data_IF_789153248081
#
_entry.id   IF_789153248081
#
_cell.length_a   1.000
_cell.length_b   1.000
_cell.length_c   1.000
_cell.angle_alpha   90.00
_cell.angle_beta   90.00
_cell.angle_gamma   90.00
#
_symmetry.space_group_name_H-M   'P 1'
#
loop_
_entity.id
_entity.type
_entity.pdbx_description
1 polymer ?
#
# COMPACT_ATOMS: atom_id res chain seq x y z
N UNK A 1 -0.03 0.78 24.97
CA UNK A 1 -1.24 -0.92 25.09
C UNK A 1 -1.38 -1.49 23.70
N UNK A 2 -2.53 -0.60 22.99
CA UNK A 2 -2.65 -1.59 21.86
C UNK A 2 -1.64 -2.23 21.20
N UNK A 3 -0.56 -1.47 20.49
CA UNK A 3 0.65 -2.41 20.15
C UNK A 3 1.34 -3.34 20.99
N UNK A 4 1.88 -3.45 22.15
CA UNK A 4 1.60 -4.75 23.22
C UNK A 4 0.76 -5.81 22.68
N UNK A 5 -0.58 -5.05 22.75
CA UNK A 5 -1.70 -6.75 22.55
C UNK A 5 -1.37 -7.63 21.19
N UNK A 6 -1.08 -6.39 20.27
CA UNK A 6 -0.95 -6.95 18.69
C UNK A 6 0.14 -8.02 18.25
N UNK A 7 1.44 -7.38 18.99
CA UNK A 7 2.75 -7.66 19.24
C UNK A 7 2.72 -9.32 20.12
N UNK A 8 1.87 -9.18 20.96
CA UNK A 8 2.36 -10.74 21.97
C UNK A 8 0.94 -11.34 22.04
N UNK A 9 -0.56 -11.64 21.65
CA UNK A 9 -1.84 -11.91 21.70
C UNK A 9 -1.09 -13.49 20.52
N UNK A 10 -1.43 -13.88 20.78
CA UNK A 10 -1.80 -15.09 19.90
C UNK A 10 -3.14 -15.57 19.19
N UNK A 11 -4.22 -14.91 19.83
CA UNK A 11 -5.32 -14.81 19.44
C UNK A 11 -5.60 -13.88 18.66
N UNK A 12 -6.40 -14.35 17.17
CA UNK A 12 -6.49 -13.61 16.03
C UNK A 12 -7.62 -12.67 16.65
N UNK A 13 -8.32 -12.75 16.77
CA UNK A 13 -9.49 -11.86 17.02
C UNK A 13 -9.29 -10.87 18.37
N UNK A 14 -8.40 -11.21 19.05
CA UNK A 14 -7.68 -9.97 19.99
C UNK A 14 -6.90 -8.96 19.09
N UNK A 15 -5.89 -9.68 18.58
CA UNK A 15 -4.72 -9.08 17.41
C UNK A 15 -5.40 -8.04 16.79
N UNK A 16 -6.67 -8.41 16.11
CA UNK A 16 -7.84 -7.52 15.43
C UNK A 16 -8.46 -6.73 16.07
N UNK A 17 -8.80 -7.16 16.63
CA UNK A 17 -9.58 -5.74 17.77
C UNK A 17 -8.31 -4.43 18.21
N UNK A 18 -7.43 -5.17 18.54
CA UNK A 18 -6.32 -4.22 19.24
C UNK A 18 -5.58 -2.90 17.90
N UNK A 19 -5.67 -4.03 16.58
CA UNK A 19 -4.83 -3.01 15.45
C UNK A 19 -6.40 -2.47 14.78
N UNK A 20 -7.44 -2.65 15.31
CA UNK A 20 -8.99 -1.70 14.78
C UNK A 20 -8.95 -1.15 15.54
N UNK A 21 -9.09 -1.14 16.78
CA UNK A 21 -8.42 0.16 17.91
C UNK A 21 -7.81 1.33 17.19
N UNK A 22 -6.86 1.40 16.72
CA UNK A 22 -5.59 2.17 16.11
C UNK A 22 -6.41 2.21 14.89
N UNK A 23 -6.80 1.78 14.10
CA UNK A 23 -6.97 1.66 12.34
C UNK A 23 -8.46 2.85 12.94
N UNK A 24 -9.32 2.47 13.65
CA UNK A 24 -10.71 3.91 13.98
C UNK A 24 -9.67 5.12 14.70
N UNK A 25 -9.05 5.20 15.56
CA UNK A 25 -8.13 6.32 16.01
C UNK A 25 -7.31 6.59 15.03
N UNK A 26 -6.56 6.62 14.30
CA UNK A 26 -6.26 7.01 12.52
C UNK A 26 -7.09 7.38 11.59
N UNK A 27 -8.25 6.66 11.72
CA UNK A 27 -8.91 7.26 10.68
C UNK A 27 -9.44 8.97 9.43
N UNK A 28 -9.23 9.46 11.33
CA UNK A 28 -9.37 11.23 10.91
C UNK A 28 -8.43 11.67 10.50
N UNK A 29 -8.59 13.41 9.77
CA UNK A 29 -7.34 14.00 9.30
C UNK A 29 -7.06 14.90 10.77
N UNK A 30 -7.05 15.02 11.71
CA UNK A 30 -6.90 15.98 12.93
C UNK A 30 -5.66 15.77 13.80
N UNK A 31 -5.51 16.74 14.02
CA UNK A 31 -4.31 16.50 15.20
C UNK A 31 -3.90 15.21 15.81
N UNK A 32 -5.12 14.44 16.43
CA UNK A 32 -5.11 13.64 17.35
C UNK A 32 -4.59 12.57 16.51
N UNK A 33 -4.94 12.32 15.47
CA UNK A 33 -5.29 11.23 14.52
C UNK A 33 -3.55 10.86 14.05
N UNK A 34 -2.87 12.33 13.95
CA UNK A 34 -1.79 12.46 13.23
C UNK A 34 -0.59 12.07 14.56
N UNK A 35 -0.83 12.60 15.63
CA UNK A 35 -0.24 12.63 16.74
C UNK A 35 0.12 10.71 16.94
N UNK A 36 -0.91 10.09 17.09
CA UNK A 36 -1.05 8.45 16.61
C UNK A 36 -0.35 8.10 15.78
N UNK A 37 -0.63 8.27 14.70
CA UNK A 37 0.22 7.66 13.32
C UNK A 37 2.10 8.11 13.74
N UNK A 38 2.52 8.87 13.79
CA UNK A 38 3.64 9.48 14.57
C UNK A 38 3.98 8.66 15.58
N UNK A 39 3.36 8.39 16.90
CA UNK A 39 3.63 7.51 17.62
C UNK A 39 3.34 6.36 17.32
N UNK A 40 2.76 5.52 16.66
CA UNK A 40 2.75 4.33 16.16
C UNK A 40 4.60 3.87 15.26
N UNK A 41 4.52 4.93 14.63
CA UNK A 41 5.92 4.77 13.58
C UNK A 41 7.25 4.88 14.93
N UNK A 42 7.07 6.02 14.84
CA UNK A 42 8.25 6.76 15.29
C UNK A 42 8.67 6.17 16.87
N UNK A 43 7.92 6.14 17.77
CA UNK A 43 8.28 6.03 18.95
C UNK A 43 7.93 4.34 19.77
N UNK A 44 7.34 3.81 18.48
CA UNK A 44 6.70 2.17 19.45
C UNK A 44 7.03 1.38 18.33
N UNK A 45 7.92 1.23 17.58
CA UNK A 45 7.80 0.36 16.48
C UNK A 45 6.88 -0.13 15.80
N UNK A 46 5.86 0.43 15.58
CA UNK A 46 4.66 -0.35 15.44
C UNK A 46 4.64 -0.47 13.99
N UNK A 47 5.67 -0.38 12.92
CA UNK A 47 5.45 -0.92 11.11
C UNK A 47 6.10 -2.32 11.83
N UNK A 48 7.33 -2.36 12.14
CA UNK A 48 7.71 -3.96 12.58
C UNK A 48 6.51 -4.99 12.73
N UNK A 49 5.87 -4.37 13.74
CA UNK A 49 4.57 -5.26 14.68
C UNK A 49 3.89 -5.82 13.64
N UNK A 50 3.04 -4.69 12.67
CA UNK A 50 2.59 -4.50 11.55
C UNK A 50 2.67 -5.70 10.26
N UNK A 51 3.90 -5.56 10.36
CA UNK A 51 4.45 -6.74 9.57
C UNK A 51 4.62 -7.85 9.76
N UNK A 52 4.63 -8.32 10.72
CA UNK A 52 4.44 -9.35 11.26
C UNK A 52 3.00 -9.85 11.24
N UNK A 53 2.23 -8.95 11.53
CA UNK A 53 0.50 -9.34 11.33
C UNK A 53 0.34 -9.16 9.86
N UNK A 54 0.73 -8.88 8.93
CA UNK A 54 1.08 -9.24 7.05
C UNK A 54 1.48 -10.48 7.20
N UNK A 55 2.21 -11.03 7.86
CA UNK A 55 3.26 -12.24 7.54
C UNK A 55 2.66 -13.32 8.42
N UNK A 56 1.98 -13.35 9.64
CA UNK A 56 1.66 -14.61 10.47
C UNK A 56 0.30 -14.49 10.84
N UNK A 57 -0.27 -13.20 10.37
CA UNK A 57 -1.94 -13.13 10.99
C UNK A 57 -2.82 -13.74 10.18
N UNK A 58 -4.15 -14.17 10.26
CA UNK A 58 -5.09 -14.51 9.49
C UNK A 58 -5.72 -13.48 8.53
N UNK A 59 -6.61 -13.79 7.48
CA UNK A 59 -6.98 -12.94 6.90
C UNK A 59 -7.43 -11.27 7.21
N UNK A 60 -8.38 -11.45 8.17
CA UNK A 60 -8.95 -10.10 8.79
C UNK A 60 -7.90 -9.46 9.13
N UNK A 61 -7.24 -10.44 10.10
CA UNK A 61 -5.70 -9.20 10.79
C UNK A 61 -4.88 -8.65 9.92
N UNK A 62 -5.13 -9.44 8.67
CA UNK A 62 -3.88 -8.73 7.87
C UNK A 62 -4.85 -7.75 7.23
N UNK A 63 -6.18 -7.59 6.63
CA UNK A 63 -6.83 -6.86 6.14
C UNK A 63 -6.96 -5.38 7.20
N UNK A 64 -6.83 -5.86 8.75
CA UNK A 64 -7.58 -4.84 9.28
C UNK A 64 -5.72 -3.93 9.82
N UNK A 65 -4.79 -4.87 9.54
CA UNK A 65 -3.60 -3.97 9.39
C UNK A 65 -3.18 -3.39 8.31
N UNK A 66 -3.23 -3.87 7.26
CA UNK A 66 -3.49 -2.83 5.73
C UNK A 66 -3.96 -1.34 6.12
N UNK A 67 -5.23 -1.54 6.46
CA UNK A 67 -6.36 -0.35 6.93
C UNK A 67 -5.70 0.15 7.78
N UNK A 68 -5.21 -0.29 8.48
CA UNK A 68 -4.82 0.96 10.02
C UNK A 68 -3.16 1.32 8.49
N UNK A 69 -2.16 0.53 8.14
CA UNK A 69 -1.22 1.58 7.79
C UNK A 69 -1.43 2.38 6.32
N UNK A 70 -2.86 2.15 5.66
CA UNK A 70 -3.48 2.82 4.49
C UNK A 70 -3.49 4.27 5.36
N UNK A 71 -4.13 3.97 6.46
CA UNK A 71 -4.29 5.84 6.91
C UNK A 71 -2.93 6.38 7.77
N UNK A 72 -1.80 5.33 7.94
CA UNK A 72 -0.60 6.35 8.47
C UNK A 72 -0.04 6.49 7.41
N UNK A 73 -0.08 6.08 6.07
CA UNK A 73 0.26 6.12 5.05
C UNK A 73 0.43 7.83 4.47
N UNK A 74 -0.74 8.31 4.73
CA UNK A 74 -1.39 9.82 4.62
C UNK A 74 -0.27 11.03 4.86
N UNK A 75 0.29 10.76 6.25
CA UNK A 75 1.25 11.65 6.52
C UNK A 75 2.85 11.61 6.14
N UNK A 76 2.73 12.17 5.14
CA UNK A 76 4.37 12.69 4.58
C UNK A 76 5.55 12.13 5.30
N UNK A 77 5.81 12.84 6.13
CA UNK A 77 6.74 12.79 7.28
C UNK A 77 7.18 11.19 7.67
N UNK A 78 6.19 10.32 7.12
CA UNK A 78 5.91 9.17 7.82
C UNK A 78 6.72 8.09 6.62
N UNK A 79 6.67 8.88 5.40
CA UNK A 79 6.84 8.08 4.21
C UNK A 79 7.93 7.31 3.88
N UNK A 80 9.03 7.98 4.59
CA UNK A 80 10.37 7.28 4.64
C UNK A 80 10.34 5.85 5.21
N UNK A 81 10.12 6.48 6.83
CA UNK A 81 10.11 4.99 7.75
C UNK A 81 9.48 4.14 6.93
N UNK A 82 8.06 4.06 6.22
CA UNK A 82 7.36 3.47 5.44
C UNK A 82 7.81 2.53 4.68
N UNK A 83 8.89 3.34 3.31
CA UNK A 83 9.52 2.69 2.66
C UNK A 83 10.71 1.65 2.85
N UNK A 84 10.89 2.41 3.97
CA UNK A 84 12.48 1.31 4.45
C UNK A 84 12.12 0.12 5.05
N UNK A 85 11.19 0.32 6.12
CA UNK A 85 10.66 -0.65 6.59
C UNK A 85 9.79 -1.80 6.60
N UNK A 86 8.43 -1.45 5.67
CA UNK A 86 6.85 -1.87 5.53
C UNK A 86 7.23 -2.17 3.49
N UNK A 87 8.11 -1.67 2.73
CA UNK A 87 7.37 -1.06 1.74
C UNK A 87 7.69 -3.17 0.92
N UNK A 88 8.99 -3.52 1.30
CA UNK A 88 9.33 -5.34 0.67
C UNK A 88 7.75 -5.87 1.09
N UNK A 89 7.14 -6.06 2.57
CA UNK A 89 6.10 -6.82 2.73
C UNK A 89 4.94 -6.43 1.80
N UNK A 90 4.57 -5.06 1.72
CA UNK A 90 3.67 -4.36 0.73
C UNK A 90 3.90 -5.50 -0.64
N UNK A 91 4.55 -5.30 -0.95
CA UNK A 91 5.25 -5.36 -2.66
C UNK A 91 5.25 -7.35 -2.50
N UNK A 92 5.51 -7.71 -2.09
CA UNK A 92 5.02 -9.62 -1.49
C UNK A 92 3.53 -9.72 -1.56
N UNK A 93 2.33 -8.66 -0.34
CA UNK A 93 1.21 -8.47 -0.83
C UNK A 93 0.64 -8.50 -2.36
N UNK A 94 1.19 -7.81 -2.63
CA UNK A 94 -0.04 -7.70 -4.40
C UNK A 94 0.13 -8.71 -4.78
N UNK A 95 -0.78 -8.71 -5.50
CA UNK A 95 -1.36 -10.00 -6.00
C UNK A 95 -0.39 -10.62 -7.32
N UNK A 96 -0.09 -11.79 -7.58
CA UNK A 96 0.30 -12.03 -8.93
C UNK A 96 -0.51 -12.35 -10.04
N UNK A 97 -0.03 -12.47 -11.17
CA UNK A 97 -0.84 -13.57 -12.49
C UNK A 97 -0.91 -15.01 -11.50
N UNK A 98 0.11 -15.38 -11.58
CA UNK A 98 0.47 -16.87 -10.93
C UNK A 98 -0.21 -17.13 -10.16
N UNK A 99 -0.08 -16.97 -9.02
CA UNK A 99 -0.76 -17.50 -7.79
C UNK A 99 -2.18 -16.96 -6.89
N UNK A 100 -2.81 -17.41 -7.55
CA UNK A 100 -4.44 -17.54 -7.49
C UNK A 100 -4.82 -17.50 -6.00
N UNK A 101 -3.96 -16.31 -4.84
CA UNK A 101 -4.21 -16.14 -3.69
C UNK A 101 -5.30 -14.66 -3.59
N UNK A 102 -6.24 -15.47 -4.23
CA UNK A 102 -7.32 -14.58 -3.65
C UNK A 102 -7.63 -13.17 -2.66
N UNK A 103 -6.79 -12.42 -2.62
CA UNK A 103 -6.67 -11.13 -2.11
C UNK A 103 -8.13 -10.36 -1.60
N UNK A 104 -8.55 -10.06 -1.14
CA UNK A 104 -9.77 -9.57 -0.73
C UNK A 104 -9.68 -7.63 -1.93
N UNK A 105 -10.66 -7.72 -2.81
CA UNK A 105 -10.39 -6.25 -3.72
C UNK A 105 -9.79 -5.18 -2.93
N UNK A 106 -10.99 -5.37 -1.70
CA UNK A 106 -10.83 -3.76 -0.62
C UNK A 106 -9.08 -4.00 -0.16
N UNK A 107 -8.35 -4.92 -0.02
CA UNK A 107 -6.80 -5.07 0.63
C UNK A 107 -5.88 -4.41 -0.61
N UNK A 108 -6.53 -5.00 -1.62
CA UNK A 108 -5.99 -4.43 -2.79
C UNK A 108 -5.94 -2.90 -2.88
N UNK A 109 -7.38 -2.84 -2.95
CA UNK A 109 -7.43 -0.84 -3.24
C UNK A 109 -6.53 -0.31 -2.03
N UNK A 110 -6.23 -0.60 -0.77
CA UNK A 110 -5.30 -0.17 0.04
C UNK A 110 -3.98 -0.19 -0.19
N UNK A 111 -3.69 -1.54 -0.52
CA UNK A 111 -1.91 -1.52 -1.03
C UNK A 111 -1.96 -0.24 -1.79
N UNK A 112 -2.71 -0.11 -3.08
CA UNK A 112 -2.45 0.94 -3.99
C UNK A 112 -2.59 2.33 -3.90
N UNK A 113 -3.26 2.32 -2.79
CA UNK A 113 -3.22 3.48 -2.16
C UNK A 113 -2.38 4.08 -1.03
N UNK A 114 -1.80 3.17 -0.18
CA UNK A 114 -0.38 3.15 0.43
C UNK A 114 0.54 3.58 -0.80
N UNK A 115 1.04 2.47 -1.76
CA UNK A 115 1.80 3.07 -2.97
C UNK A 115 1.93 4.47 -3.32
N UNK A 116 0.39 4.75 -3.72
CA UNK A 116 -0.07 5.90 -4.09
C UNK A 116 0.56 7.17 -3.28
N UNK A 117 0.17 7.44 -2.38
CA UNK A 117 0.91 8.31 -1.30
C UNK A 117 2.59 8.49 -0.69
N UNK A 118 2.87 6.79 -1.19
CA UNK A 118 4.43 7.24 -1.43
C UNK A 118 4.88 7.86 -2.45
N UNK A 119 4.31 7.31 -3.88
CA UNK A 119 4.54 8.02 -5.12
C UNK A 119 4.15 9.35 -5.21
N UNK A 120 3.79 9.97 -4.25
CA UNK A 120 3.59 11.54 -4.59
C UNK A 120 4.42 12.50 -4.31
N UNK A 121 4.72 12.17 -3.52
CA UNK A 121 6.40 12.36 -2.44
C UNK A 121 7.26 12.87 -3.07
N UNK A 122 8.66 11.72 -3.14
CA UNK A 122 9.63 11.88 -3.79
C UNK A 122 9.89 10.69 -5.00
N UNK A 123 10.69 11.22 -5.40
CA UNK A 123 11.15 10.31 -6.72
C UNK A 123 12.10 9.33 -6.48
N UNK A 124 12.69 9.01 -5.07
CA UNK A 124 13.08 7.91 -4.63
C UNK A 124 12.38 6.76 -4.18
N UNK A 125 11.44 7.43 -3.83
CA UNK A 125 10.18 6.03 -3.12
C UNK A 125 9.48 5.41 -3.77
N UNK A 126 9.40 6.50 -5.42
CA UNK A 126 8.73 5.40 -6.91
C UNK A 126 9.71 4.85 -7.15
N UNK A 127 11.47 5.10 -7.37
CA UNK A 127 12.58 4.45 -7.24
C UNK A 127 12.75 2.98 -6.93
N UNK A 128 12.32 3.28 -5.56
CA UNK A 128 12.45 2.19 -4.29
C UNK A 128 10.74 0.87 -4.58
N UNK A 129 9.97 1.45 -5.09
CA UNK A 129 8.68 0.69 -5.48
C UNK A 129 9.15 0.23 -6.47
N UNK A 130 9.64 0.38 -7.26
CA UNK A 130 9.93 -0.34 -9.05
C UNK A 130 11.20 -1.39 -8.58
N UNK A 131 12.07 -1.00 -7.97
CA UNK A 131 13.57 -1.75 -7.79
C UNK A 131 12.84 -3.00 -6.45
N UNK A 132 11.75 -3.33 -5.95
CA UNK A 132 11.58 -4.11 -5.04
C UNK A 132 10.19 -4.75 -6.10
N UNK A 133 10.10 -4.54 -7.17
CA UNK A 133 9.77 -5.62 -8.66
C UNK A 133 7.96 -5.27 -8.41
N UNK A 134 7.39 -4.16 -7.98
CA UNK A 134 6.12 -4.02 -7.39
C UNK A 134 5.10 -3.53 -9.43
N UNK A 135 6.34 -2.89 -9.94
CA UNK A 135 5.35 -2.60 -11.45
C UNK A 135 4.88 -3.84 -11.88
N UNK A 136 5.60 -4.54 -12.60
CA UNK A 136 4.83 -5.61 -13.17
C UNK A 136 3.54 -6.31 -12.83
N UNK A 137 3.24 -6.35 -10.72
CA UNK A 137 2.06 -6.39 -10.31
C UNK A 137 1.24 -5.20 -10.24
N UNK A 138 1.30 -4.26 -10.52
CA UNK A 138 0.72 -2.80 -10.67
C UNK A 138 0.14 -2.60 -12.19
N UNK A 139 1.00 -3.20 -12.97
CA UNK A 139 0.45 -3.02 -14.44
C UNK A 139 -0.86 -4.33 -14.15
N UNK A 140 -0.45 -5.52 -14.21
CA UNK A 140 -1.70 -6.52 -13.81
C UNK A 140 -2.82 -6.22 -13.43
N UNK A 141 -2.97 -5.87 -11.81
CA UNK A 141 -3.72 -5.18 -11.51
C UNK A 141 -4.98 -4.16 -12.49
N UNK A 142 -4.28 -3.32 -13.10
CA UNK A 142 -4.75 -2.14 -13.78
C UNK A 142 -5.53 -2.97 -15.10
N UNK A 143 -4.60 -4.42 -15.53
CA UNK A 143 -5.50 -4.70 -16.19
C UNK A 143 -7.20 -5.24 -16.47
N UNK A 144 -7.28 -5.98 -14.72
CA UNK A 144 -7.99 -6.41 -14.38
C UNK A 144 -9.45 -5.69 -14.66
N UNK A 145 -10.38 -6.20 -15.47
CA UNK A 145 -11.65 -5.67 -15.44
C UNK A 145 -13.07 -7.12 -14.79
N UNK A 146 -13.89 -6.67 -14.81
CA UNK A 146 -15.12 -7.52 -14.58
C UNK A 146 -16.16 -7.47 -15.01
N UNK A 147 -15.76 -7.26 -16.71
CA UNK A 147 -17.01 -7.08 -18.05
C UNK A 147 -17.66 -6.01 -17.98
N UNK A 148 -17.89 -5.02 -17.13
CA UNK A 148 -18.23 -3.76 -17.10
C UNK A 148 -17.38 -3.07 -17.14
N UNK A 149 -15.75 -2.52 -16.99
CA UNK A 149 -15.09 -1.76 -16.51
C UNK A 149 -13.59 -2.41 -15.40
N UNK A 150 -12.73 -1.47 -15.19
CA UNK A 150 -12.20 -1.89 -14.69
C UNK A 150 -12.61 -2.28 -12.92
N UNK A 151 -12.16 -3.12 -11.99
CA UNK A 151 -12.38 -3.22 -10.97
C UNK A 151 -12.03 -2.22 -10.33
N UNK A 152 -12.53 -2.01 -8.77
CA UNK A 152 -11.52 -0.91 -8.17
C UNK A 152 -10.29 -0.79 -7.65
N UNK A 153 -10.24 -2.26 -7.79
CA UNK A 153 -8.75 -2.63 -7.34
C UNK A 153 -7.89 -2.07 -8.58
N UNK A 154 -8.45 -2.23 -10.08
CA UNK A 154 -7.93 -1.91 -11.36
C UNK A 154 -7.30 -0.27 -11.43
N UNK A 155 -9.01 0.79 -11.20
CA UNK A 155 -8.75 1.60 -11.09
C UNK A 155 -7.69 2.64 -9.74
N UNK A 156 -7.29 1.97 -8.71
CA UNK A 156 -6.85 2.52 -7.90
C UNK A 156 -5.27 1.90 -8.77
N UNK A 157 -5.04 1.10 -8.91
CA UNK A 157 -3.79 -0.10 -9.81
C UNK A 157 -3.11 1.15 -11.23
N UNK A 158 -4.56 1.59 -11.92
CA UNK A 158 -4.14 3.15 -12.66
C UNK A 158 -4.10 4.80 -12.43
N UNK A 159 -4.28 4.80 -11.45
CA UNK A 159 -3.85 5.63 -10.18
C UNK A 159 -2.77 6.01 -10.12
N UNK A 160 -2.09 5.04 -9.24
CA UNK A 160 -0.84 4.64 -8.79
C UNK A 160 0.09 4.43 -10.13
N UNK A 161 -0.14 4.20 -11.09
CA UNK A 161 0.67 4.06 -12.50
C UNK A 161 0.93 5.66 -12.74
N UNK A 162 -0.12 6.35 -13.20
CA UNK A 162 -0.43 7.82 -13.72
C UNK A 162 0.51 8.27 -12.69
N UNK A 163 0.90 8.32 -11.13
CA UNK A 163 1.45 8.97 -10.27
C UNK A 163 3.00 8.87 -10.57
N UNK A 164 3.39 7.74 -10.60
CA UNK A 164 4.65 6.75 -11.06
C UNK A 164 4.85 7.90 -12.48
N UNK A 165 4.20 7.88 -13.36
CA UNK A 165 4.42 8.83 -14.34
C UNK A 165 5.40 9.96 -14.19
N UNK A 166 3.94 10.22 -13.85
CA UNK A 166 4.36 12.46 -13.21
C UNK A 166 5.82 12.35 -13.08
N UNK A 167 6.81 11.66 -12.67
CA UNK A 167 8.17 11.37 -11.99
C UNK A 167 9.08 11.58 -13.03
N UNK A 168 9.33 12.45 -14.23
CA UNK A 168 10.27 12.64 -15.58
C UNK A 168 11.12 12.00 -15.75
N UNK A 169 12.11 12.49 -14.03
CA UNK A 169 13.36 11.32 -14.10
C UNK A 169 13.61 10.63 -13.74
N UNK A 170 12.61 9.69 -14.10
CA UNK A 170 12.56 8.18 -13.88
C UNK A 170 12.26 7.49 -15.31
N UNK A 171 11.90 8.66 -16.29
CA UNK A 171 11.63 7.68 -17.65
C UNK A 171 12.55 7.06 -18.11
N UNK A 172 13.88 7.47 -18.16
CA UNK A 172 15.34 6.37 -18.69
C UNK A 172 14.93 5.30 -18.36
N UNK A 173 14.64 5.46 -16.69
CA UNK A 173 15.12 3.87 -15.98
C UNK A 173 14.09 3.02 -16.22
N UNK A 174 12.92 3.52 -16.40
CA UNK A 174 11.26 2.75 -16.77
C UNK A 174 11.63 2.27 -18.34
N UNK A 175 12.42 2.79 -19.35
CA UNK A 175 13.07 2.57 -20.74
C UNK A 175 13.96 1.68 -20.46
N UNK A 176 14.87 1.91 -19.76
CA UNK A 176 16.74 0.54 -19.14
C UNK A 176 15.61 -0.52 -18.86
N UNK A 177 14.53 -0.99 -18.06
CA UNK A 177 13.73 -2.22 -17.07
C UNK A 177 12.71 -2.08 -18.59
N UNK A 178 12.87 -1.96 -19.88
CA UNK A 178 12.04 -2.48 -21.08
C UNK A 178 10.22 -2.05 -20.41
N UNK A 179 9.98 -0.87 -19.94
CA UNK A 179 8.95 -0.09 -19.64
C UNK A 179 8.68 0.84 -20.92
N UNK A 180 7.22 0.82 -21.10
CA UNK A 180 7.26 2.27 -21.92
C UNK A 180 6.27 3.03 -21.32
N UNK A 181 6.03 3.89 -22.45
CA UNK A 181 5.05 4.73 -21.61
C UNK A 181 3.26 4.51 -21.99
N UNK A 182 3.12 3.38 -22.64
CA UNK A 182 1.89 2.85 -22.87
C UNK A 182 1.40 1.82 -21.14
N UNK A 183 2.82 1.46 -20.89
CA UNK A 183 2.34 0.75 -19.13
C UNK A 183 2.00 1.56 -18.29
N UNK A 184 2.15 2.95 -18.39
CA UNK A 184 1.89 3.73 -17.39
C UNK A 184 0.67 4.41 -17.48
N UNK A 185 0.86 5.50 -18.98
CA UNK A 185 -0.85 6.24 -19.56
C UNK A 185 -1.58 5.52 -20.73
N UNK A 186 -2.39 4.87 -20.67
CA UNK A 186 -3.01 4.11 -21.83
C UNK A 186 -4.75 4.84 -21.80
N UNK A 187 -5.59 4.26 -22.55
CA UNK A 187 -7.09 4.84 -22.12
C UNK A 187 -7.76 4.18 -20.81
N UNK A 188 -6.91 3.60 -20.39
CA UNK A 188 -7.88 3.14 -18.84
C UNK A 188 -7.86 3.80 -18.12
N UNK A 189 -5.60 4.06 -17.95
CA UNK A 189 -5.30 4.62 -16.82
C UNK A 189 -5.78 6.59 -17.26
N UNK A 190 -5.79 6.91 -17.99
CA UNK A 190 -6.33 8.49 -18.42
C UNK A 190 -7.94 8.70 -17.79
N UNK A 191 -8.23 7.37 -17.62
CA UNK A 191 -9.86 7.63 -17.66
C UNK A 191 -9.89 7.47 -16.01
N UNK A 192 -9.28 7.03 -15.43
CA UNK A 192 -8.82 6.85 -13.93
C UNK A 192 -8.89 8.11 -13.14
N UNK A 193 -8.08 9.23 -13.98
CA UNK A 193 -7.55 10.38 -13.22
C UNK A 193 -8.18 11.09 -13.95
N UNK A 194 -8.99 11.38 -14.72
CA UNK A 194 -10.42 12.39 -14.93
C UNK A 194 -11.86 11.79 -14.71
#
# INVERSE_FOLDING_TARGET
>A
MYLSIMARSIRPYTQEAAIGALQNITAGNGLVSQAIAHTIVQRENGLLQAIKMLQEGGMDVKKTAVSLLCNISRYRELHAHIVKQLLPQLVVMLPNSDTSTDLPTEVTVSLCHILINLSQDETQHVRAIVNHGALPKIINISAKDNGFGPTRAGQAACILLHSMWSHSELHRAYRKAGYRKADFVNSRTSKAVH
#
